data_IF_848207341817
#
_entry.id   IF_848207341817
#
_cell.length_a   1.000
_cell.length_b   1.000
_cell.length_c   1.000
_cell.angle_alpha   90.00
_cell.angle_beta   90.00
_cell.angle_gamma   90.00
#
_symmetry.space_group_name_H-M   'P 1'
#
loop_
_entity.id
_entity.type
_entity.pdbx_description
1 polymer ?
2 polymer ?
3 water ?
#
# COMPACT_ATOMS: atom_id res chain seq x y z
N UNK A 5 34.06 -0.52 16.77
CA UNK A 5 32.71 -0.44 16.15
C UNK A 5 31.73 -1.43 16.78
N UNK A 6 30.47 -1.32 16.40
CA UNK A 6 29.44 -2.28 16.79
C UNK A 6 28.43 -2.46 15.66
N UNK A 7 28.18 -3.71 15.28
CA UNK A 7 27.28 -4.02 14.17
C UNK A 7 26.36 -5.20 14.47
N UNK A 8 25.16 -5.12 13.91
CA UNK A 8 24.17 -6.17 14.05
C UNK A 8 23.48 -6.31 12.71
N UNK A 9 23.26 -7.54 12.27
CA UNK A 9 22.56 -7.80 11.02
C UNK A 9 21.07 -7.94 11.29
N UNK A 10 20.27 -7.19 10.55
CA UNK A 10 18.81 -7.31 10.65
C UNK A 10 18.20 -7.78 9.34
N UNK A 11 16.87 -7.85 9.33
CA UNK A 11 16.13 -8.23 8.14
C UNK A 11 14.87 -7.37 7.94
N UNK A 12 14.74 -6.87 6.73
CA UNK A 12 13.61 -6.06 6.34
C UNK A 12 12.88 -6.79 5.23
N UNK A 13 11.57 -6.89 5.35
CA UNK A 13 10.79 -7.48 4.28
C UNK A 13 9.63 -6.56 3.96
N UNK A 14 9.19 -6.57 2.72
CA UNK A 14 7.98 -5.88 2.34
C UNK A 14 8.17 -4.44 1.96
N UNK A 15 7.07 -3.69 2.02
CA UNK A 15 7.05 -2.30 1.63
C UNK A 15 7.51 -1.45 2.79
N UNK A 16 8.67 -0.83 2.62
CA UNK A 16 9.28 -0.11 3.75
C UNK A 16 9.66 1.32 3.42
N UNK A 17 9.44 2.21 4.37
CA UNK A 17 9.84 3.62 4.24
C UNK A 17 10.96 3.95 5.22
N UNK A 18 12.00 4.61 4.72
CA UNK A 18 13.01 5.25 5.54
C UNK A 18 12.94 6.72 5.22
N UNK A 19 12.52 7.53 6.20
CA UNK A 19 12.29 8.96 6.00
C UNK A 19 11.26 9.09 4.88
N UNK A 20 11.63 9.77 3.80
CA UNK A 20 10.71 9.95 2.67
C UNK A 20 11.07 9.08 1.47
N UNK A 21 11.91 8.06 1.69
CA UNK A 21 12.24 7.10 0.66
C UNK A 21 11.56 5.76 0.90
N UNK A 22 10.88 5.26 -0.13
CA UNK A 22 10.14 4.02 -0.13
C UNK A 22 10.93 2.89 -0.80
N UNK A 23 11.08 1.76 -0.09
CA UNK A 23 11.72 0.55 -0.63
C UNK A 23 10.77 -0.65 -0.64
N UNK A 24 11.08 -1.62 -1.49
CA UNK A 24 10.50 -2.94 -1.37
C UNK A 24 11.60 -3.98 -1.19
N UNK A 25 11.52 -4.73 -0.09
CA UNK A 25 12.36 -5.89 0.16
C UNK A 25 11.55 -7.17 -0.06
N UNK A 26 12.10 -8.13 -0.79
CA UNK A 26 11.43 -9.41 -0.99
C UNK A 26 11.51 -10.28 0.26
N UNK A 27 10.91 -11.47 0.19
CA UNK A 27 10.87 -12.43 1.30
C UNK A 27 12.22 -12.65 1.98
N UNK A 28 13.28 -12.76 1.17
CA UNK A 28 14.60 -13.09 1.69
C UNK A 28 15.35 -11.87 2.24
N UNK A 29 14.65 -10.75 2.29
CA UNK A 29 15.20 -9.54 2.89
C UNK A 29 16.01 -8.73 1.90
N UNK A 30 15.85 -9.04 0.62
CA UNK A 30 16.68 -8.49 -0.44
C UNK A 30 16.00 -7.34 -1.14
N UNK A 31 16.68 -6.20 -1.16
CA UNK A 31 16.15 -4.98 -1.73
C UNK A 31 15.98 -5.15 -3.23
N UNK A 32 14.94 -4.50 -3.77
CA UNK A 32 14.61 -4.65 -5.19
C UNK A 32 14.82 -3.39 -6.01
N UNK A 33 15.18 -3.58 -7.28
CA UNK A 33 15.65 -2.51 -8.17
C UNK A 33 14.97 -2.60 -9.54
N UNK A 34 14.68 -1.46 -10.13
CA UNK A 34 14.11 -1.43 -11.47
C UNK A 34 12.63 -1.68 -11.51
N UNK A 35 12.18 -2.30 -12.60
CA UNK A 35 10.77 -2.57 -12.84
C UNK A 35 10.44 -3.82 -12.08
N UNK A 36 9.56 -3.69 -11.08
CA UNK A 36 9.31 -4.79 -10.15
C UNK A 36 7.82 -5.09 -10.00
N UNK A 37 7.52 -6.38 -10.04
CA UNK A 37 6.18 -6.89 -9.82
C UNK A 37 6.03 -7.25 -8.36
N UNK A 38 5.14 -6.57 -7.66
CA UNK A 38 4.81 -6.96 -6.30
C UNK A 38 3.37 -7.39 -6.29
N UNK A 39 3.17 -8.70 -6.19
CA UNK A 39 1.84 -9.27 -6.18
C UNK A 39 0.97 -8.64 -7.25
N UNK A 40 1.57 -8.41 -8.41
CA UNK A 40 0.86 -8.11 -9.66
C UNK A 40 0.52 -6.65 -9.87
N UNK A 41 0.97 -5.81 -8.95
CA UNK A 41 1.08 -4.40 -9.21
C UNK A 41 2.53 -4.17 -9.58
N UNK A 42 2.73 -3.32 -10.58
CA UNK A 42 4.07 -3.01 -11.10
C UNK A 42 4.61 -1.71 -10.55
N UNK A 43 5.89 -1.70 -10.21
CA UNK A 43 6.53 -0.53 -9.60
C UNK A 43 7.92 -0.30 -10.18
N UNK A 44 8.47 0.89 -9.97
CA UNK A 44 9.81 1.20 -10.49
C UNK A 44 10.75 1.71 -9.41
N UNK A 45 11.84 1.01 -9.17
CA UNK A 45 12.80 1.37 -8.15
C UNK A 45 14.11 1.81 -8.78
N UNK A 46 14.60 2.98 -8.36
CA UNK A 46 15.87 3.51 -8.83
C UNK A 46 17.02 2.57 -8.50
N UNK A 47 18.19 2.91 -9.04
CA UNK A 47 19.37 2.07 -8.92
C UNK A 47 19.90 2.03 -7.48
N UNK A 48 19.34 2.90 -6.65
CA UNK A 48 19.65 3.02 -5.23
C UNK A 48 18.51 2.45 -4.37
N UNK A 49 17.56 1.79 -5.03
CA UNK A 49 16.46 1.14 -4.34
C UNK A 49 15.22 2.00 -4.17
N UNK A 50 15.36 3.31 -4.39
CA UNK A 50 14.29 4.23 -4.00
C UNK A 50 13.16 4.28 -5.03
N UNK A 51 11.97 3.91 -4.59
CA UNK A 51 10.76 3.98 -5.44
C UNK A 51 10.63 5.35 -6.14
N UNK A 52 10.30 5.33 -7.44
CA UNK A 52 10.25 6.54 -8.25
C UNK A 52 8.82 6.83 -8.68
N UNK A 53 8.52 8.12 -8.87
CA UNK A 53 7.26 8.55 -9.47
C UNK A 53 7.59 9.29 -10.75
N UNK A 54 6.84 9.03 -11.80
CA UNK A 54 7.15 9.58 -13.13
C UNK A 54 7.06 8.50 -14.19
N UNK A 55 7.60 8.83 -15.35
CA UNK A 55 7.49 7.95 -16.52
C UNK A 55 8.83 7.26 -16.68
N UNK A 56 8.86 5.93 -16.67
CA UNK A 56 10.14 5.23 -16.84
C UNK A 56 10.07 4.13 -17.88
N UNK A 57 11.21 3.82 -18.51
CA UNK A 57 11.24 2.82 -19.54
C UNK A 57 11.14 1.43 -18.92
N UNK A 58 10.24 0.60 -19.45
CA UNK A 58 10.10 -0.81 -19.05
C UNK A 58 10.08 -1.70 -20.28
N UNK A 59 10.27 -3.03 -20.09
CA UNK A 59 10.05 -3.96 -21.20
C UNK A 59 8.68 -3.78 -21.83
N UNK A 60 7.71 -3.34 -21.03
CA UNK A 60 6.32 -3.20 -21.50
C UNK A 60 6.06 -1.87 -22.21
N UNK A 61 7.10 -1.05 -22.36
CA UNK A 61 6.96 0.33 -22.86
C UNK A 61 7.19 1.32 -21.73
N UNK A 62 7.21 2.61 -22.06
CA UNK A 62 7.30 3.66 -21.05
C UNK A 62 6.01 3.75 -20.24
N UNK A 63 6.11 3.58 -18.92
CA UNK A 63 4.92 3.61 -18.05
C UNK A 63 4.93 4.77 -17.08
N UNK A 64 3.73 5.17 -16.62
CA UNK A 64 3.56 6.18 -15.60
C UNK A 64 3.34 5.53 -14.22
N UNK A 65 4.31 5.71 -13.32
CA UNK A 65 4.18 5.27 -11.94
C UNK A 65 3.81 6.49 -11.13
N UNK A 66 2.67 6.42 -10.47
CA UNK A 66 2.00 7.63 -9.96
C UNK A 66 1.71 7.57 -8.47
N UNK A 67 1.51 8.73 -7.88
CA UNK A 67 1.10 8.81 -6.49
C UNK A 67 -0.24 8.10 -6.26
N UNK A 68 -0.45 7.62 -5.04
CA UNK A 68 -1.70 6.94 -4.70
C UNK A 68 -2.90 7.74 -5.20
N UNK A 69 -3.88 7.02 -5.75
CA UNK A 69 -5.19 7.59 -6.02
C UNK A 69 -5.17 8.59 -7.16
N UNK A 70 -4.23 8.42 -8.08
CA UNK A 70 -4.20 9.25 -9.26
C UNK A 70 -5.31 8.78 -10.18
N UNK A 71 -5.42 7.46 -10.34
CA UNK A 71 -6.40 6.87 -11.23
C UNK A 71 -6.79 5.50 -10.72
N UNK A 72 -8.07 5.17 -10.77
CA UNK A 72 -8.60 3.86 -10.37
C UNK A 72 -8.11 3.41 -8.99
N UNK A 73 -8.06 4.35 -8.04
CA UNK A 73 -7.64 4.01 -6.68
C UNK A 73 -6.33 3.22 -6.63
N UNK A 74 -5.37 3.55 -7.51
CA UNK A 74 -4.04 2.92 -7.53
C UNK A 74 -3.22 3.19 -6.26
N UNK A 75 -2.27 2.28 -6.03
CA UNK A 75 -1.36 2.31 -4.88
C UNK A 75 -0.14 3.22 -5.13
N UNK A 76 0.37 3.84 -4.06
CA UNK A 76 1.56 4.69 -4.15
C UNK A 76 2.56 4.06 -5.10
N UNK A 77 2.82 4.73 -6.21
CA UNK A 77 3.92 4.37 -7.08
C UNK A 77 3.63 3.35 -8.15
N UNK A 78 2.40 2.82 -8.16
CA UNK A 78 1.99 1.77 -9.09
C UNK A 78 1.94 2.31 -10.52
N UNK A 79 2.19 1.46 -11.51
CA UNK A 79 1.92 1.83 -12.90
C UNK A 79 0.41 1.99 -13.06
N UNK A 80 -0.02 3.04 -13.77
CA UNK A 80 -1.45 3.28 -13.98
C UNK A 80 -1.84 3.27 -15.45
N UNK A 81 -3.12 3.02 -15.70
CA UNK A 81 -3.64 2.98 -17.05
C UNK A 81 -4.06 4.38 -17.55
N UNK A 82 -3.08 5.27 -17.59
CA UNK A 82 -3.26 6.66 -17.99
C UNK A 82 -3.32 6.73 -19.51
N UNK A 83 -4.12 7.67 -20.00
CA UNK A 83 -4.20 8.01 -21.43
C UNK A 83 -4.34 9.52 -21.62
N UNK A 84 -3.85 10.01 -22.74
CA UNK A 84 -3.92 11.44 -23.04
C UNK A 84 -2.62 12.13 -22.74
N UNK A 85 -2.70 13.46 -22.65
CA UNK A 85 -1.56 14.28 -22.31
C UNK A 85 -1.30 14.25 -20.82
N UNK A 86 -0.02 14.28 -20.48
CA UNK A 86 0.41 14.35 -19.11
C UNK A 86 1.52 15.40 -18.99
N UNK A 87 1.38 16.31 -18.03
CA UNK A 87 2.47 17.21 -17.64
C UNK A 87 2.96 16.81 -16.25
N UNK A 88 4.25 16.51 -16.11
CA UNK A 88 4.87 16.33 -14.81
C UNK A 88 5.94 17.38 -14.66
N UNK A 89 5.55 18.54 -14.13
CA UNK A 89 6.23 19.83 -14.28
C UNK A 89 6.55 20.16 -15.75
N UNK A 90 7.80 20.56 -16.04
CA UNK A 90 8.22 21.00 -17.38
C UNK A 90 8.24 19.89 -18.43
N UNK A 91 8.03 18.64 -17.99
CA UNK A 91 8.09 17.49 -18.87
C UNK A 91 6.67 17.16 -19.33
N UNK A 92 6.51 16.96 -20.64
CA UNK A 92 5.22 16.60 -21.19
C UNK A 92 5.30 15.26 -21.94
N UNK A 93 4.21 14.49 -21.86
CA UNK A 93 4.14 13.14 -22.41
C UNK A 93 2.75 12.93 -23.00
N UNK A 94 2.63 11.90 -23.83
CA UNK A 94 1.34 11.51 -24.34
C UNK A 94 1.18 9.99 -24.31
N UNK A 95 0.13 9.54 -23.65
CA UNK A 95 -0.10 8.12 -23.47
C UNK A 95 -1.13 7.57 -24.43
N UNK A 96 -0.80 6.45 -25.05
CA UNK A 96 -1.61 5.82 -26.10
C UNK A 96 -2.81 5.05 -25.53
N UNK A 97 -3.60 4.45 -26.42
CA UNK A 97 -4.68 3.52 -26.05
C UNK A 97 -4.13 2.34 -25.25
N UNK A 98 -2.87 1.99 -25.51
CA UNK A 98 -2.19 0.88 -24.86
C UNK A 98 -1.55 1.25 -23.51
N UNK A 99 -1.87 2.45 -23.01
CA UNK A 99 -1.40 2.91 -21.70
C UNK A 99 0.13 3.02 -21.56
N UNK A 100 0.83 3.10 -22.68
CA UNK A 100 2.27 3.40 -22.68
C UNK A 100 2.50 4.77 -23.30
N UNK A 101 3.68 5.35 -23.07
CA UNK A 101 4.03 6.66 -23.60
C UNK A 101 4.41 6.60 -25.07
N UNK A 102 3.91 7.54 -25.86
CA UNK A 102 4.28 7.63 -27.27
C UNK A 102 5.74 8.03 -27.46
N UNK A 103 6.39 7.48 -28.47
CA UNK A 103 7.77 7.84 -28.77
C UNK A 103 7.97 8.04 -30.27
N UNK A 104 8.78 9.04 -30.62
CA UNK A 104 9.08 9.32 -32.03
C UNK A 104 8.12 10.36 -32.57
N UNK A 105 8.02 10.43 -33.89
CA UNK A 105 7.08 11.32 -34.56
C UNK A 105 5.66 10.76 -34.52
N UNK A 106 4.71 11.59 -34.06
CA UNK A 106 3.30 11.20 -34.04
C UNK A 106 2.35 12.37 -34.39
N UNK A 107 1.22 12.04 -35.03
CA UNK A 107 0.16 13.01 -35.25
C UNK A 107 -0.93 12.78 -34.21
N UNK A 108 -1.20 13.82 -33.43
CA UNK A 108 -2.20 13.77 -32.40
C UNK A 108 -3.15 14.93 -32.66
N UNK A 109 -4.42 14.63 -32.85
CA UNK A 109 -5.43 15.62 -33.18
C UNK A 109 -4.98 16.58 -34.30
N UNK A 110 -4.45 16.01 -35.37
CA UNK A 110 -4.09 16.78 -36.56
C UNK A 110 -2.85 17.66 -36.49
N UNK A 111 -2.11 17.60 -35.38
CA UNK A 111 -0.82 18.30 -35.24
C UNK A 111 0.30 17.28 -35.07
N UNK A 112 1.49 17.59 -35.60
CA UNK A 112 2.64 16.70 -35.47
C UNK A 112 3.51 17.04 -34.26
N UNK A 113 4.00 15.99 -33.60
CA UNK A 113 4.83 16.12 -32.42
C UNK A 113 6.00 15.16 -32.51
N UNK A 114 7.04 15.42 -31.73
CA UNK A 114 8.11 14.48 -31.57
C UNK A 114 8.37 14.25 -30.10
N UNK A 115 8.48 12.98 -29.72
CA UNK A 115 8.81 12.58 -28.36
C UNK A 115 10.10 11.78 -28.34
N UNK A 116 11.00 12.13 -27.43
CA UNK A 116 12.34 11.53 -27.37
C UNK A 116 12.25 10.01 -27.16
N UNK A 117 12.87 9.22 -28.06
CA UNK A 117 12.78 7.77 -27.88
C UNK A 117 13.38 7.25 -26.57
N UNK A 118 14.29 8.00 -25.96
CA UNK A 118 14.98 7.57 -24.74
C UNK A 118 14.27 7.97 -23.44
N UNK A 119 13.42 9.00 -23.49
CA UNK A 119 12.72 9.46 -22.28
C UNK A 119 11.21 9.59 -22.47
N UNK A 120 10.76 9.61 -23.72
CA UNK A 120 9.36 9.89 -24.06
C UNK A 120 8.89 11.34 -23.78
N UNK A 121 9.79 12.21 -23.33
CA UNK A 121 9.35 13.58 -23.20
C UNK A 121 9.30 14.32 -24.53
N UNK A 122 8.17 15.01 -24.72
CA UNK A 122 7.99 15.90 -25.86
C UNK A 122 9.21 16.80 -26.09
N UNK A 123 9.63 16.93 -27.34
CA UNK A 123 10.69 17.88 -27.72
C UNK A 123 10.04 19.17 -28.26
N UNK A 124 10.11 20.25 -27.48
CA UNK A 124 9.42 21.50 -27.87
C UNK A 124 10.33 22.57 -28.41
N UNK A 125 9.73 23.51 -29.15
CA UNK A 125 10.33 24.79 -29.52
C UNK A 125 11.36 24.64 -30.63
N UNK B 1 -20.15 7.84 2.55
CA UNK B 1 -19.99 7.04 1.30
C UNK B 1 -18.95 5.93 1.44
N UNK B 2 -17.82 6.21 2.08
CA UNK B 2 -16.86 5.16 2.41
C UNK B 2 -17.00 4.78 3.87
N UNK B 3 -17.22 3.50 4.13
CA UNK B 3 -17.44 3.04 5.49
C UNK B 3 -16.72 1.73 5.80
N UNK B 4 -16.10 1.70 6.98
CA UNK B 4 -15.46 0.51 7.49
C UNK B 4 -16.10 0.17 8.83
N UNK B 5 -16.76 -0.98 8.91
CA UNK B 5 -17.47 -1.36 10.12
C UNK B 5 -16.78 -2.49 10.87
N UNK B 6 -16.31 -2.19 12.08
CA UNK B 6 -15.78 -3.19 12.99
C UNK B 6 -16.90 -3.94 13.68
N UNK B 7 -16.61 -5.16 14.09
CA UNK B 7 -17.49 -5.97 14.93
C UNK B 7 -16.70 -7.18 15.40
N UNK B 8 -17.25 -7.91 16.35
CA UNK B 8 -16.58 -9.07 16.92
C UNK B 8 -15.83 -8.69 18.18
N UNK B 9 -15.95 -7.43 18.60
CA UNK B 9 -15.26 -6.93 19.77
C UNK B 9 -15.82 -7.45 21.09
N UNK B 10 -15.50 -6.76 22.17
CA UNK B 10 -16.08 -7.06 23.48
C UNK B 10 -15.13 -7.65 24.51
N UNK B 11 -15.75 -8.32 25.48
CA UNK B 11 -15.07 -8.76 26.68
C UNK B 11 -14.61 -10.21 26.58
N UNK B 12 -13.37 -10.46 26.98
CA UNK B 12 -12.82 -11.81 26.96
C UNK B 12 -11.84 -12.05 28.13
N UNK B 13 -11.67 -13.32 28.49
CA UNK B 13 -10.76 -13.74 29.55
C UNK B 13 -9.37 -13.85 28.94
N UNK B 14 -8.34 -13.64 29.77
CA UNK B 14 -6.94 -13.75 29.33
C UNK B 14 -6.64 -15.19 28.89
N UNK B 15 -5.77 -15.34 27.89
CA UNK B 15 -5.46 -16.67 27.34
C UNK B 15 -6.51 -17.14 26.34
N UNK B 16 -7.68 -16.49 26.39
CA UNK B 16 -8.76 -16.74 25.44
C UNK B 16 -8.55 -16.11 24.07
N UNK B 17 -9.60 -16.13 23.25
CA UNK B 17 -9.51 -15.74 21.84
C UNK B 17 -10.67 -14.86 21.37
N UNK B 18 -10.38 -14.02 20.38
CA UNK B 18 -11.38 -13.23 19.68
C UNK B 18 -11.08 -13.16 18.19
N UNK B 19 -12.12 -12.95 17.39
CA UNK B 19 -11.97 -12.74 15.96
C UNK B 19 -12.63 -11.42 15.59
N UNK B 20 -11.82 -10.40 15.34
CA UNK B 20 -12.32 -9.10 14.90
C UNK B 20 -12.63 -9.10 13.42
N UNK B 21 -13.76 -8.51 13.06
CA UNK B 21 -14.16 -8.44 11.67
C UNK B 21 -14.24 -6.98 11.22
N UNK B 22 -13.80 -6.70 10.00
CA UNK B 22 -14.01 -5.38 9.43
C UNK B 22 -14.67 -5.49 8.06
N UNK B 23 -15.85 -4.87 7.94
CA UNK B 23 -16.65 -4.92 6.72
C UNK B 23 -16.50 -3.61 5.96
N UNK B 24 -16.07 -3.70 4.70
CA UNK B 24 -15.81 -2.51 3.90
C UNK B 24 -16.81 -2.28 2.77
N UNK B 25 -17.27 -1.04 2.68
CA UNK B 25 -18.12 -0.60 1.58
C UNK B 25 -17.69 0.78 1.10
N UNK B 26 -17.87 1.05 -0.19
CA UNK B 26 -17.61 2.37 -0.76
C UNK B 26 -16.24 2.52 -1.42
N UNK B 27 -15.59 1.40 -1.68
CA UNK B 27 -14.28 1.37 -2.34
C UNK B 27 -14.00 0.01 -2.95
N UNK B 28 -13.16 0.00 -3.98
CA UNK B 28 -12.67 -1.25 -4.53
C UNK B 28 -11.74 -1.89 -3.50
N UNK B 29 -12.30 -2.83 -2.75
CA UNK B 29 -11.65 -3.46 -1.62
C UNK B 29 -10.34 -4.13 -1.99
N UNK B 30 -10.31 -4.75 -3.17
CA UNK B 30 -9.15 -5.52 -3.58
C UNK B 30 -7.92 -4.66 -3.81
N UNK B 31 -8.11 -3.35 -3.78
CA UNK B 31 -7.05 -2.41 -4.11
C UNK B 31 -6.29 -1.85 -2.91
N UNK B 32 -6.87 -1.97 -1.72
CA UNK B 32 -6.30 -1.36 -0.54
C UNK B 32 -5.48 -2.34 0.30
N UNK B 33 -4.43 -1.82 0.93
CA UNK B 33 -3.83 -2.50 2.06
C UNK B 33 -4.76 -2.26 3.24
N UNK B 34 -5.09 -3.32 3.96
CA UNK B 34 -6.01 -3.23 5.07
C UNK B 34 -5.22 -3.45 6.35
N UNK B 35 -5.58 -2.67 7.37
CA UNK B 35 -4.82 -2.69 8.61
C UNK B 35 -5.67 -2.53 9.85
N UNK B 36 -5.02 -2.84 10.98
CA UNK B 36 -5.58 -2.71 12.29
C UNK B 36 -4.60 -1.92 13.13
N UNK B 37 -5.14 -0.95 13.85
CA UNK B 37 -4.41 -0.17 14.83
C UNK B 37 -5.15 -0.34 16.16
N UNK B 38 -4.51 0.01 17.27
CA UNK B 38 -5.21 0.04 18.56
C UNK B 38 -4.80 1.22 19.43
N UNK B 39 -5.75 1.73 20.20
CA UNK B 39 -5.48 2.76 21.19
C UNK B 39 -6.10 2.33 22.50
N UNK B 40 -5.24 2.13 23.48
CA UNK B 40 -5.64 1.94 24.87
C UNK B 40 -5.56 3.30 25.54
N UNK B 41 -6.63 3.71 26.27
CA UNK B 41 -6.57 4.88 27.16
C UNK B 41 -5.27 4.95 27.94
N UNK B 42 -4.62 6.12 27.91
CA UNK B 42 -3.29 6.29 28.50
C UNK B 42 -2.16 6.15 27.49
N UNK B 43 -2.47 5.58 26.32
CA UNK B 43 -1.46 5.25 25.33
C UNK B 43 -1.76 5.86 23.97
N UNK B 44 -0.74 5.91 23.13
CA UNK B 44 -0.94 6.36 21.76
C UNK B 44 -1.44 5.23 20.88
N UNK B 45 -2.18 5.59 19.84
CA UNK B 45 -2.59 4.64 18.82
C UNK B 45 -1.36 3.98 18.21
N UNK B 46 -1.37 2.65 18.13
CA UNK B 46 -0.20 1.91 17.66
C UNK B 46 -0.61 0.91 16.58
N UNK B 47 0.27 0.73 15.60
CA UNK B 47 0.08 -0.26 14.58
C UNK B 47 -0.06 -1.63 15.24
N UNK B 48 -0.95 -2.47 14.69
CA UNK B 48 -1.13 -3.83 15.15
C UNK B 48 -0.77 -4.81 14.03
N UNK B 49 -1.49 -4.76 12.92
CA UNK B 49 -1.30 -5.72 11.84
C UNK B 49 -1.83 -5.20 10.51
N UNK B 50 -1.27 -5.69 9.42
CA UNK B 50 -1.62 -5.23 8.08
C UNK B 50 -1.52 -6.34 7.05
N UNK B 51 -2.30 -6.16 5.99
CA UNK B 51 -2.36 -7.15 4.94
C UNK B 51 -2.45 -6.49 3.59
N UNK B 52 -1.59 -6.99 2.71
CA UNK B 52 -1.46 -6.58 1.32
C UNK B 52 -2.68 -6.98 0.48
N UNK B 53 -2.82 -6.33 -0.68
CA UNK B 53 -3.85 -6.70 -1.67
C UNK B 53 -3.73 -8.16 -2.11
N UNK B 54 -2.52 -8.71 -2.05
CA UNK B 54 -2.25 -10.10 -2.36
C UNK B 54 -2.13 -11.01 -1.14
N UNK B 55 -2.53 -10.49 0.02
CA UNK B 55 -2.67 -11.33 1.21
C UNK B 55 -1.42 -11.57 2.05
N UNK B 56 -0.35 -10.85 1.78
CA UNK B 56 0.88 -10.92 2.57
C UNK B 56 0.72 -10.10 3.84
N UNK B 57 0.81 -10.75 5.01
CA UNK B 57 0.52 -10.08 6.25
C UNK B 57 1.76 -9.56 6.94
N UNK B 58 1.63 -8.53 7.79
CA UNK B 58 2.72 -8.17 8.69
C UNK B 58 2.23 -7.60 10.01
N UNK B 59 3.02 -7.80 11.06
CA UNK B 59 2.55 -7.59 12.42
C UNK B 59 3.50 -6.73 13.28
N UNK B 60 2.94 -5.95 14.19
CA UNK B 60 3.74 -5.32 15.27
C UNK B 60 4.48 -6.39 16.06
N UNK B 61 5.56 -6.01 16.75
CA UNK B 61 6.39 -7.00 17.43
C UNK B 61 5.63 -7.77 18.51
N UNK B 62 4.75 -7.07 19.21
CA UNK B 62 4.12 -7.58 20.42
C UNK B 62 2.87 -8.44 20.17
N UNK B 63 2.46 -8.57 18.92
CA UNK B 63 1.34 -9.46 18.60
C UNK B 63 1.78 -10.61 17.68
N UNK B 64 3.01 -10.50 17.16
CA UNK B 64 3.62 -11.51 16.29
C UNK B 64 3.61 -12.93 16.88
N UNK B 65 3.02 -13.85 16.12
CA UNK B 65 2.82 -15.22 16.56
C UNK B 65 1.49 -15.47 17.26
N UNK B 66 0.92 -14.44 17.86
CA UNK B 66 -0.35 -14.57 18.57
C UNK B 66 -1.56 -14.17 17.73
N UNK B 67 -1.38 -13.20 16.84
CA UNK B 67 -2.48 -12.71 16.00
C UNK B 67 -2.28 -13.17 14.57
N UNK B 68 -3.38 -13.30 13.84
CA UNK B 68 -3.33 -13.63 12.43
C UNK B 68 -4.35 -12.80 11.64
N UNK B 69 -3.86 -12.00 10.69
CA UNK B 69 -4.74 -11.20 9.83
C UNK B 69 -5.01 -11.91 8.49
N UNK B 70 -6.18 -11.64 7.92
CA UNK B 70 -6.55 -12.25 6.65
C UNK B 70 -7.63 -11.43 5.97
N UNK B 71 -7.84 -11.67 4.68
CA UNK B 71 -8.83 -10.89 3.95
C UNK B 71 -9.65 -11.77 3.03
N UNK B 72 -10.92 -11.43 2.92
CA UNK B 72 -11.81 -12.06 1.96
C UNK B 72 -12.18 -10.99 0.94
N UNK B 73 -11.49 -11.01 -0.20
CA UNK B 73 -11.71 -10.00 -1.25
C UNK B 73 -13.06 -10.12 -1.94
N UNK B 74 -13.66 -11.31 -1.88
CA UNK B 74 -14.98 -11.56 -2.44
C UNK B 74 -16.13 -11.11 -1.52
N UNK B 75 -15.83 -10.88 -0.24
CA UNK B 75 -16.81 -10.39 0.73
C UNK B 75 -16.49 -8.99 1.29
N UNK B 76 -15.40 -8.37 0.82
CA UNK B 76 -14.99 -7.03 1.27
C UNK B 76 -14.81 -6.97 2.79
N UNK B 77 -14.15 -8.00 3.30
CA UNK B 77 -14.03 -8.23 4.73
C UNK B 77 -12.59 -8.59 5.04
N UNK B 78 -12.09 -8.10 6.17
CA UNK B 78 -10.81 -8.55 6.68
C UNK B 78 -10.99 -8.95 8.12
N UNK B 79 -10.12 -9.85 8.56
CA UNK B 79 -10.25 -10.50 9.85
C UNK B 79 -8.97 -10.38 10.64
N UNK B 80 -9.12 -10.16 11.95
CA UNK B 80 -8.02 -10.23 12.89
C UNK B 80 -8.31 -11.30 13.93
N UNK B 81 -7.66 -12.45 13.77
CA UNK B 81 -7.73 -13.53 14.75
C UNK B 81 -6.77 -13.20 15.87
N UNK B 82 -7.31 -13.05 17.07
CA UNK B 82 -6.51 -12.74 18.24
C UNK B 82 -6.48 -13.90 19.23
N UNK B 83 -5.31 -14.52 19.36
CA UNK B 83 -5.11 -15.65 20.28
C UNK B 83 -4.22 -15.25 21.46
N UNK B 84 -4.18 -16.10 22.49
CA UNK B 84 -3.33 -15.92 23.69
C UNK B 84 -3.45 -14.51 24.23
N UNK B 85 -4.68 -14.03 24.38
CA UNK B 85 -4.90 -12.63 24.69
C UNK B 85 -4.41 -12.25 26.08
N UNK B 86 -3.86 -11.04 26.19
CA UNK B 86 -3.26 -10.55 27.44
C UNK B 86 -3.91 -9.26 27.89
N UNK B 87 -3.76 -8.89 29.18
CA UNK B 87 -4.27 -7.60 29.64
C UNK B 87 -3.69 -6.42 28.86
N UNK B 88 -2.49 -6.61 28.31
CA UNK B 88 -1.81 -5.59 27.48
C UNK B 88 -2.56 -5.35 26.18
N UNK B 89 -3.37 -6.32 25.77
CA UNK B 89 -4.11 -6.23 24.52
C UNK B 89 -5.39 -5.43 24.61
N UNK B 90 -5.74 -4.95 25.80
CA UNK B 90 -6.95 -4.15 26.00
C UNK B 90 -6.79 -2.78 25.34
N UNK B 91 -7.71 -2.47 24.42
CA UNK B 91 -7.69 -1.23 23.62
C UNK B 91 -8.91 -1.13 22.72
N UNK B 92 -9.20 0.06 22.21
CA UNK B 92 -10.13 0.20 21.10
C UNK B 92 -9.30 -0.22 19.88
N UNK B 93 -9.86 -1.10 19.05
CA UNK B 93 -9.20 -1.51 17.82
C UNK B 93 -9.90 -0.93 16.63
N UNK B 94 -9.13 -0.39 15.69
CA UNK B 94 -9.66 0.32 14.53
C UNK B 94 -9.21 -0.36 13.26
N UNK B 95 -10.12 -0.61 12.33
CA UNK B 95 -9.65 -1.05 11.02
C UNK B 95 -9.43 0.18 10.17
N UNK B 96 -8.54 0.04 9.20
CA UNK B 96 -8.20 1.13 8.33
C UNK B 96 -7.89 0.52 6.97
N UNK B 97 -8.08 1.34 5.93
CA UNK B 97 -7.76 0.94 4.58
C UNK B 97 -6.92 2.04 3.97
N UNK B 98 -5.90 1.65 3.22
CA UNK B 98 -4.96 2.63 2.75
C UNK B 98 -4.25 2.30 1.48
N UNK B 99 -3.70 3.34 0.84
CA UNK B 99 -2.92 3.18 -0.38
C UNK B 99 -1.48 3.66 -0.22
N UNK B 100 -1.10 4.12 0.98
CA UNK B 100 0.23 4.70 1.25
C UNK B 100 1.26 3.61 1.35
N UNK B 101 2.55 3.98 1.35
CA UNK B 101 3.59 2.96 1.26
C UNK B 101 3.71 2.01 2.45
N UNK B 102 4.22 2.51 3.57
CA UNK B 102 4.58 1.66 4.69
C UNK B 102 3.39 1.37 5.56
N UNK B 103 3.01 0.10 5.59
CA UNK B 103 1.91 -0.45 6.39
C UNK B 103 1.89 0.00 7.83
N UNK B 104 3.06 0.28 8.39
CA UNK B 104 3.15 0.39 9.84
C UNK B 104 2.65 1.73 10.34
N UNK B 105 2.24 2.57 9.41
CA UNK B 105 2.09 4.00 9.69
C UNK B 105 0.71 4.53 9.43
N UNK B 106 0.17 5.14 10.46
CA UNK B 106 -1.13 5.74 10.44
C UNK B 106 -1.34 6.58 9.16
N UNK B 107 -0.36 7.39 8.77
CA UNK B 107 -0.58 8.24 7.58
C UNK B 107 -0.61 7.49 6.23
N UNK B 108 -0.26 6.21 6.22
CA UNK B 108 -0.40 5.40 5.00
C UNK B 108 -1.84 4.98 4.72
N UNK B 109 -2.76 5.36 5.59
CA UNK B 109 -4.14 4.90 5.51
C UNK B 109 -5.03 6.09 5.29
N UNK B 110 -5.99 5.96 4.40
CA UNK B 110 -6.91 7.06 4.13
C UNK B 110 -8.34 6.84 4.63
N UNK B 111 -8.68 5.60 4.99
CA UNK B 111 -10.02 5.28 5.51
C UNK B 111 -9.99 4.55 6.84
N UNK B 112 -10.85 4.98 7.76
CA UNK B 112 -10.81 4.54 9.14
C UNK B 112 -12.16 4.12 9.68
N UNK B 113 -12.15 3.03 10.45
CA UNK B 113 -13.34 2.55 11.12
C UNK B 113 -13.56 3.31 12.40
N UNK B 114 -14.73 3.09 12.99
CA UNK B 114 -15.16 3.77 14.21
C UNK B 114 -14.43 3.21 15.44
N UNK B 115 -13.98 1.96 15.34
CA UNK B 115 -13.30 1.30 16.43
C UNK B 115 -14.23 0.50 17.31
N UNK B 116 -13.72 -0.62 17.82
CA UNK B 116 -14.48 -1.48 18.72
C UNK B 116 -13.66 -1.85 19.94
N UNK B 117 -14.31 -1.83 21.10
CA UNK B 117 -13.66 -2.12 22.37
C UNK B 117 -13.32 -3.59 22.52
N UNK B 118 -12.07 -3.85 22.82
CA UNK B 118 -11.64 -5.17 23.26
C UNK B 118 -11.11 -5.06 24.68
N UNK B 119 -11.80 -5.71 25.61
CA UNK B 119 -11.40 -5.73 27.02
C UNK B 119 -10.95 -7.13 27.38
N UNK B 120 -9.79 -7.23 28.04
CA UNK B 120 -9.24 -8.50 28.49
C UNK B 120 -8.98 -8.43 29.99
N UNK B 121 -9.54 -9.39 30.72
CA UNK B 121 -9.41 -9.41 32.19
C UNK B 121 -8.44 -10.50 32.64
N UNK B 122 -7.75 -10.24 33.74
CA UNK B 122 -6.83 -11.21 34.33
C UNK B 122 -7.58 -12.36 35.01
#
# INVERSE_FOLDING_TARGET
MHHHHHHKGIMRTGLISFENNNYYFNENGEMQFGYINIEDKMFYFGEDGVMQIGVFNTPDGFKYFAHQNTLDENFEGESINYTGWLDLDEKRYYFTDEYIAATGSVIIDGEEYYFDPDTAQLVISE
QVQLVESGGGLVQAGGSLRLSCAASGLTFSRYVMGWFRQAPGKEREFVAAITWGGTPNYADSVKGRFTISRDNSKNTQYLQMNSLKPEDTAVYYCAAGLGWDSRYSQSYNYWGQGTQVTVSSGSEQKLISEEDLNHHHHHH
#
